data_IF_637158824216
#
_entry.id   IF_637158824216
#
_cell.length_a   1.000
_cell.length_b   1.000
_cell.length_c   1.000
_cell.angle_alpha   90.00
_cell.angle_beta   90.00
_cell.angle_gamma   90.00
#
_symmetry.space_group_name_H-M   'P 1'
#
loop_
_entity.id
_entity.type
_entity.pdbx_description
1 polymer ?
#
# COMPACT_ATOMS: atom_id res chain seq x y z
N UNK A 1 12.58 -1.34 -34.76
CA UNK A 1 11.40 -1.21 -33.28
C UNK A 1 11.59 -2.74 -33.33
N UNK A 2 11.20 -3.51 -34.22
CA UNK A 2 11.10 -5.09 -33.56
C UNK A 2 12.37 -5.55 -32.56
N UNK A 3 13.69 -5.15 -33.57
CA UNK A 3 15.00 -5.85 -32.69
C UNK A 3 15.04 -5.29 -30.96
N UNK A 4 14.54 -3.82 -30.94
CA UNK A 4 14.54 -3.40 -29.57
C UNK A 4 13.35 -4.15 -28.42
N UNK A 5 11.95 -4.57 -28.88
CA UNK A 5 11.05 -4.97 -28.66
C UNK A 5 11.27 -6.55 -28.15
N UNK A 6 11.94 -7.64 -28.74
CA UNK A 6 13.00 -8.52 -28.32
C UNK A 6 13.62 -8.21 -27.40
N UNK A 7 14.81 -7.43 -27.05
CA UNK A 7 15.71 -7.15 -26.47
C UNK A 7 14.95 -6.76 -24.93
N UNK A 8 14.13 -6.09 -24.85
CA UNK A 8 13.35 -5.52 -23.55
C UNK A 8 12.07 -6.89 -23.67
N UNK A 9 11.39 -7.23 -24.42
CA UNK A 9 10.88 -8.55 -23.41
C UNK A 9 11.70 -9.89 -23.14
N UNK A 10 12.94 -10.35 -23.36
CA UNK A 10 14.07 -10.88 -22.55
C UNK A 10 14.70 -10.61 -21.55
N UNK A 11 14.80 -9.21 -21.46
CA UNK A 11 15.07 -8.74 -20.11
C UNK A 11 13.93 -8.50 -19.02
N UNK A 12 12.60 -8.29 -19.34
CA UNK A 12 11.70 -8.43 -18.52
C UNK A 12 10.76 -9.43 -17.82
N UNK A 13 10.97 -10.78 -19.43
CA UNK A 13 10.14 -11.93 -18.74
C UNK A 13 10.70 -12.21 -17.62
N UNK A 14 12.30 -12.65 -17.24
CA UNK A 14 12.57 -13.43 -16.25
C UNK A 14 12.34 -12.11 -14.74
N UNK A 15 12.22 -10.82 -15.17
CA UNK A 15 12.02 -10.33 -13.70
C UNK A 15 10.46 -10.34 -13.74
N UNK A 16 9.42 -10.30 -14.39
CA UNK A 16 8.00 -10.76 -14.18
C UNK A 16 8.11 -12.26 -13.30
N UNK A 17 8.34 -12.95 -13.65
CA UNK A 17 8.47 -14.48 -13.47
C UNK A 17 9.16 -14.75 -12.53
N UNK A 18 10.28 -13.86 -11.38
CA UNK A 18 10.86 -13.88 -10.60
C UNK A 18 10.37 -13.11 -9.52
N UNK A 19 9.43 -12.26 -9.99
CA UNK A 19 8.25 -11.05 -9.09
C UNK A 19 7.14 -11.90 -8.62
N UNK A 20 6.66 -12.37 -9.46
CA UNK A 20 5.01 -13.40 -9.73
C UNK A 20 5.61 -14.22 -8.85
N UNK A 21 7.23 -15.45 -9.09
CA UNK A 21 6.92 -15.99 -7.94
C UNK A 21 7.08 -15.57 -6.44
N UNK A 22 7.95 -14.82 -6.35
CA UNK A 22 8.32 -13.71 -5.41
C UNK A 22 6.79 -13.32 -4.60
N UNK A 23 6.12 -13.14 -4.96
CA UNK A 23 4.74 -12.26 -4.35
C UNK A 23 3.60 -13.41 -4.33
N UNK A 24 3.93 -15.14 -4.79
CA UNK A 24 3.02 -16.22 -4.58
C UNK A 24 3.68 -16.94 -2.78
N UNK A 25 5.34 -16.62 -2.99
CA UNK A 25 6.05 -17.39 -1.72
C UNK A 25 5.75 -16.85 -0.91
N UNK A 26 6.23 -14.96 -0.97
CA UNK A 26 5.82 -14.14 -0.07
C UNK A 26 4.50 -13.88 1.06
N UNK A 27 3.65 -14.52 -0.29
CA UNK A 27 1.97 -13.95 0.04
C UNK A 27 1.50 -15.46 1.05
N UNK A 28 1.78 -16.29 1.08
CA UNK A 28 1.95 -17.74 1.69
C UNK A 28 2.88 -17.47 3.17
N UNK A 29 3.94 -16.90 3.15
CA UNK A 29 4.98 -16.48 4.12
C UNK A 29 3.86 -15.57 5.33
N UNK A 30 3.97 -14.15 4.60
CA UNK A 30 3.11 -13.50 5.50
C UNK A 30 1.59 -13.60 5.54
N UNK A 31 0.87 -14.50 5.08
CA UNK A 31 -0.36 -15.31 6.00
C UNK A 31 -0.28 -16.36 6.93
N UNK A 32 1.15 -16.71 7.00
CA UNK A 32 1.18 -17.74 8.14
C UNK A 32 1.57 -17.24 9.19
N UNK A 33 2.65 -15.64 8.86
CA UNK A 33 3.11 -15.26 10.19
C UNK A 33 2.51 -14.20 10.59
N UNK A 34 0.94 -13.64 9.73
CA UNK A 34 -0.12 -12.95 10.24
C UNK A 34 -1.10 -13.85 11.66
N UNK A 35 -1.11 -15.36 10.53
CA UNK A 35 -2.53 -16.01 11.05
C UNK A 35 -1.53 -16.67 12.60
N UNK A 36 -0.60 -16.57 12.83
CA UNK A 36 0.43 -17.75 14.00
C UNK A 36 1.07 -16.53 14.55
N UNK A 37 1.48 -14.93 14.24
CA UNK A 37 2.20 -14.09 14.76
C UNK A 37 2.07 -12.71 14.68
N UNK A 38 0.61 -12.54 15.15
CA UNK A 38 0.13 -11.28 14.26
C UNK A 38 0.95 -9.98 14.90
N UNK A 39 1.26 -9.92 16.07
CA UNK A 39 1.76 -8.47 16.95
C UNK A 39 3.30 -8.83 16.48
N UNK A 40 4.60 -9.83 16.52
CA UNK A 40 5.71 -9.69 15.72
C UNK A 40 5.64 -8.92 14.54
N UNK A 41 4.73 -9.74 13.85
CA UNK A 41 4.66 -9.38 12.15
C UNK A 41 4.11 -7.44 11.85
N UNK A 42 3.00 -7.02 12.79
CA UNK A 42 2.90 -5.75 13.07
C UNK A 42 4.17 -5.04 13.49
N UNK A 43 4.86 -5.73 14.12
CA UNK A 43 5.98 -4.35 14.61
C UNK A 43 7.31 -4.65 13.80
N UNK A 44 7.48 -5.67 13.58
CA UNK A 44 8.26 -5.92 12.03
C UNK A 44 8.09 -4.63 10.67
N UNK A 45 6.98 -4.75 10.64
CA UNK A 45 7.06 -3.64 9.27
C UNK A 45 6.70 -2.10 10.14
N UNK A 46 6.14 -2.20 10.99
CA UNK A 46 6.36 -0.91 11.43
C UNK A 46 7.90 -0.44 11.69
N UNK A 47 8.82 -1.16 12.01
CA UNK A 47 10.47 -0.81 12.34
C UNK A 47 10.63 -0.83 10.79
N UNK A 48 10.32 -1.55 9.68
CA UNK A 48 10.90 -1.00 8.62
C UNK A 48 10.24 0.13 8.06
N UNK A 49 8.85 0.62 8.48
CA UNK A 49 8.97 1.85 7.91
C UNK A 49 9.60 2.89 8.55
N UNK A 50 9.80 2.69 9.89
CA UNK A 50 10.58 3.73 10.80
C UNK A 50 12.05 3.82 10.47
N UNK A 51 12.57 2.49 10.11
CA UNK A 51 13.63 2.37 9.02
C UNK A 51 14.06 3.52 8.24
N UNK A 52 12.99 3.22 7.17
CA UNK A 52 13.18 4.02 6.03
C UNK A 52 13.20 5.46 5.82
N UNK A 53 12.34 6.02 7.11
CA UNK A 53 12.78 7.27 7.25
C UNK A 53 13.40 8.53 7.39
N UNK A 54 14.49 7.95 7.79
CA UNK A 54 16.23 8.69 7.69
C UNK A 54 16.57 8.79 5.83
N UNK A 55 15.88 7.73 5.33
CA UNK A 55 16.31 7.95 3.82
C UNK A 55 15.68 9.11 3.12
N UNK A 56 14.52 9.20 3.42
CA UNK A 56 13.49 9.80 2.98
C UNK A 56 13.61 11.27 3.53
N UNK A 57 13.84 11.53 4.42
CA UNK A 57 14.34 13.19 4.99
C UNK A 57 15.30 13.49 5.06
N UNK A 58 16.62 12.36 4.59
CA UNK A 58 17.90 12.84 3.93
C UNK A 58 17.17 13.73 2.83
N UNK A 59 16.77 13.45 1.55
CA UNK A 59 16.39 13.94 0.74
C UNK A 59 15.68 14.68 0.97
N UNK A 60 14.48 15.41 1.56
CA UNK A 60 13.95 16.68 1.85
C UNK A 60 14.89 17.30 2.11
N UNK A 61 16.08 17.28 2.88
CA UNK A 61 16.93 18.75 3.41
C UNK A 61 18.02 18.77 2.56
N UNK A 62 18.17 18.23 1.24
CA UNK A 62 19.10 18.41 -0.46
C UNK A 62 18.97 19.82 -0.72
N UNK A 63 17.30 20.13 -0.49
CA UNK A 63 16.94 21.30 -0.70
C UNK A 63 16.93 22.55 0.26
N UNK A 64 16.65 23.60 0.08
CA UNK A 64 16.68 25.47 0.72
C UNK A 64 15.29 24.80 1.57
N UNK A 65 15.38 24.64 2.90
CA UNK A 65 14.32 24.48 3.89
C UNK A 65 13.49 25.76 3.92
N UNK A 66 11.97 25.09 3.47
CA UNK A 66 10.90 26.31 3.83
C UNK A 66 10.07 25.91 4.99
N UNK A 67 9.60 26.58 5.76
CA UNK A 67 8.85 26.83 6.86
C UNK A 67 7.64 25.95 6.22
N UNK A 68 6.68 26.44 5.47
CA UNK A 68 5.70 26.11 4.77
C UNK A 68 5.39 24.74 3.94
N UNK A 69 6.70 23.78 3.94
CA UNK A 69 7.36 23.02 3.41
C UNK A 69 6.49 21.75 4.48
N UNK A 70 6.41 22.43 5.58
CA UNK A 70 5.85 21.18 7.18
C UNK A 70 4.35 21.19 6.94
N UNK A 71 3.62 22.00 5.96
CA UNK A 71 2.30 21.73 6.17
C UNK A 71 1.54 20.44 5.55
N UNK A 72 1.96 20.32 3.99
CA UNK A 72 1.60 18.61 3.97
C UNK A 72 2.18 17.50 4.44
N UNK A 73 2.59 17.77 5.62
CA UNK A 73 3.79 16.60 6.62
C UNK A 73 1.90 16.42 7.45
N UNK A 74 1.79 17.68 8.39
CA UNK A 74 0.75 17.30 9.01
C UNK A 74 -0.78 17.32 8.28
N UNK A 75 -0.65 17.96 7.39
CA UNK A 75 -2.13 17.06 6.87
C UNK A 75 -1.98 16.06 6.21
N UNK A 76 -1.08 15.67 5.83
CA UNK A 76 -0.99 13.96 5.29
C UNK A 76 -1.39 13.17 6.72
N UNK A 77 -0.29 13.21 7.21
CA UNK A 77 -0.34 12.60 9.21
C UNK A 77 -1.81 12.51 9.55
N UNK A 78 -2.31 13.90 9.45
CA UNK A 78 -3.79 14.00 10.13
C UNK A 78 -4.35 13.36 9.35
N UNK A 79 -4.57 13.31 7.27
CA UNK A 79 -5.49 12.41 6.76
C UNK A 79 -5.39 10.94 6.91
N UNK A 80 -3.80 10.51 7.17
CA UNK A 80 -3.76 8.76 7.68
C UNK A 80 -4.33 8.51 8.69
N UNK A 81 -4.01 9.14 9.68
CA UNK A 81 -4.41 9.27 11.21
C UNK A 81 -6.22 9.14 11.12
N UNK A 82 -6.85 9.57 10.57
CA UNK A 82 -7.97 9.86 10.16
C UNK A 82 -8.60 8.76 9.60
N UNK A 83 -7.78 8.51 8.70
CA UNK A 83 -8.17 7.44 7.88
C UNK A 83 -8.20 5.82 8.69
N UNK A 84 -7.50 5.53 9.68
CA UNK A 84 -7.29 4.62 10.43
C UNK A 84 -8.48 4.22 11.43
N UNK A 85 -8.68 5.27 11.65
CA UNK A 85 -10.08 5.18 12.60
C UNK A 85 -11.53 5.37 11.51
N UNK A 86 -11.73 5.10 10.36
CA UNK A 86 -12.71 4.80 9.32
C UNK A 86 -12.94 2.98 9.58
N UNK A 87 -13.95 2.96 10.34
CA UNK A 87 -14.53 1.63 10.20
C UNK A 87 -15.06 0.81 8.94
N UNK A 88 -14.31 0.50 7.89
CA UNK A 88 -14.35 -0.21 6.27
C UNK A 88 -15.04 -1.42 6.97
N UNK A 89 -15.69 -1.91 7.81
CA UNK A 89 -16.93 -3.01 7.74
C UNK A 89 -17.77 -2.85 7.30
N UNK A 90 -18.54 -1.42 7.80
CA UNK A 90 -19.99 -1.04 7.91
C UNK A 90 -19.64 -0.84 6.01
N UNK A 91 -18.72 -0.42 5.01
CA UNK A 91 -18.98 -0.26 3.53
C UNK A 91 -19.04 -1.35 2.72
N UNK A 92 -18.71 -2.58 2.99
CA UNK A 92 -18.83 -3.55 2.27
C UNK A 92 -20.21 -4.04 1.71
N UNK A 93 -20.93 -4.05 2.70
CA UNK A 93 -22.17 -4.36 2.50
C UNK A 93 -22.87 -3.67 1.53
N UNK A 94 -22.40 -2.78 1.38
CA UNK A 94 -23.33 -1.39 0.56
C UNK A 94 -22.90 -2.16 -0.69
N UNK A 95 -22.29 -2.55 -1.13
CA UNK A 95 -20.98 -3.05 -2.58
C UNK A 95 -22.05 -4.06 -3.10
N UNK A 96 -22.42 -5.05 -2.09
CA UNK A 96 -23.26 -6.48 -3.06
C UNK A 96 -24.86 -6.22 -3.90
N UNK A 97 -24.52 -5.45 -4.62
CA UNK A 97 -25.18 -5.20 -5.90
C UNK A 97 -25.30 -4.44 -6.64
N UNK A 98 -24.29 -3.78 -6.96
CA UNK A 98 -23.82 -2.89 -8.03
C UNK A 98 -24.57 -3.45 -9.50
N UNK A 99 -25.67 -2.63 -9.47
CA UNK A 99 -26.12 -2.89 -11.17
C UNK A 99 -25.09 -2.25 -11.85
N UNK A 100 -24.88 -2.98 -12.96
CA UNK A 100 -23.82 -2.29 -14.13
C UNK A 100 -24.63 -1.36 -15.22
N UNK A 101 -24.12 -0.30 -14.66
CA UNK A 101 -24.80 0.87 -15.72
C UNK A 101 -23.48 1.88 -15.99
N UNK A 102 -23.80 3.03 -16.77
CA UNK A 102 -22.54 3.68 -17.17
C UNK A 102 -21.85 4.35 -16.02
N UNK A 103 -22.61 4.64 -14.62
CA UNK A 103 -22.43 5.23 -13.66
C UNK A 103 -21.78 4.31 -13.04
N UNK A 104 -22.13 3.23 -12.46
CA UNK A 104 -21.12 2.56 -11.88
C UNK A 104 -20.01 2.09 -12.20
N UNK A 105 -20.03 1.69 -13.96
CA UNK A 105 -18.84 1.58 -14.86
C UNK A 105 -17.79 2.87 -14.46
N UNK A 106 -18.19 4.33 -14.50
CA UNK A 106 -17.27 5.56 -14.55
C UNK A 106 -16.42 5.10 -13.18
N UNK A 107 -17.22 5.47 -12.12
CA UNK A 107 -17.30 5.18 -10.43
C UNK A 107 -16.26 3.70 -10.47
N UNK A 108 -16.15 2.82 -10.35
CA UNK A 108 -15.44 1.74 -10.86
C UNK A 108 -14.04 2.15 -11.17
N UNK A 109 -14.03 2.81 -12.39
CA UNK A 109 -12.97 3.53 -12.80
C UNK A 109 -11.82 4.11 -12.18
N UNK A 110 -13.27 5.24 -12.18
CA UNK A 110 -12.33 6.39 -10.83
C UNK A 110 -11.73 6.01 -10.02
N UNK A 111 -12.89 5.17 -8.88
CA UNK A 111 -12.13 5.02 -7.79
C UNK A 111 -11.11 3.91 -7.45
N UNK A 112 -10.63 3.03 -9.11
CA UNK A 112 -9.74 2.52 -8.75
C UNK A 112 -8.41 3.06 -9.46
N UNK A 113 -8.46 3.80 -10.03
CA UNK A 113 -7.74 4.53 -10.39
C UNK A 113 -7.20 5.57 -9.45
N UNK A 114 -7.63 5.75 -8.45
CA UNK A 114 -7.13 7.18 -7.59
C UNK A 114 -6.73 6.38 -5.94
N UNK A 115 -7.34 4.85 -6.09
CA UNK A 115 -6.30 3.50 -5.49
C UNK A 115 -4.85 3.26 -5.88
N UNK A 116 -5.16 3.41 -6.81
CA UNK A 116 -3.69 2.67 -7.75
C UNK A 116 -2.59 4.11 -7.87
N UNK A 117 -3.24 5.40 -7.57
CA UNK A 117 -2.29 6.56 -7.95
C UNK A 117 -2.16 6.86 -6.45
N UNK A 118 -2.37 6.37 -5.40
CA UNK A 118 -2.43 6.21 -3.33
C UNK A 118 -0.84 5.41 -3.64
N UNK A 119 -1.46 4.34 -4.35
CA UNK A 119 -0.63 2.79 -4.13
C UNK A 119 0.96 3.30 -4.32
N UNK A 120 1.20 4.36 -5.00
CA UNK A 120 2.83 4.49 -5.92
C UNK A 120 3.25 5.44 -4.33
N UNK A 121 2.58 5.89 -3.35
CA UNK A 121 3.12 6.58 -2.94
C UNK A 121 3.24 5.61 -1.46
N UNK A 122 4.18 5.83 -0.72
CA UNK A 122 5.05 4.80 0.30
C UNK A 122 4.04 5.49 1.62
N UNK A 123 3.24 4.41 2.29
CA UNK A 123 2.33 4.19 3.63
C UNK A 123 0.98 4.52 3.08
N UNK A 124 0.65 3.92 1.67
CA UNK A 124 -0.72 4.11 1.65
C UNK A 124 -0.72 3.07 0.61
N UNK A 125 -2.16 2.06 1.39
CA UNK A 125 -2.21 0.94 0.52
C UNK A 125 -3.46 0.93 0.12
N UNK A 126 -3.61 0.59 -1.40
CA UNK A 126 -4.34 0.69 -2.87
C UNK A 126 -5.84 0.03 -2.32
N UNK A 127 -5.81 -0.90 -1.24
CA UNK A 127 -6.97 -1.69 -1.18
C UNK A 127 -7.71 -0.96 0.07
N UNK A 128 -6.68 0.02 1.00
CA UNK A 128 -7.30 0.73 1.88
C UNK A 128 -8.31 1.82 1.08
N UNK A 129 -7.65 1.88 0.00
CA UNK A 129 -8.26 3.38 -0.89
C UNK A 129 -9.59 2.49 -1.62
N UNK A 130 -9.68 1.50 -2.04
CA UNK A 130 -10.86 0.63 -2.05
C UNK A 130 -11.70 0.12 -1.32
N UNK A 131 -11.65 0.03 0.10
CA UNK A 131 -12.40 -0.30 0.84
C UNK A 131 -13.04 1.19 1.08
N UNK A 132 -12.42 2.34 1.47
CA UNK A 132 -13.24 3.70 1.55
C UNK A 132 -14.00 4.27 0.55
N UNK A 133 -13.71 3.66 -0.66
CA UNK A 133 -14.60 3.29 -2.03
C UNK A 133 -15.25 2.33 -1.61
N UNK A 134 -15.82 1.82 -0.95
CA UNK A 134 -16.75 0.50 -0.54
C UNK A 134 -16.93 -0.60 -1.85
N UNK A 135 -16.04 -0.53 -2.63
CA UNK A 135 -15.66 -1.17 -4.07
C UNK A 135 -14.93 -2.83 -3.56
N UNK A 136 -13.90 -2.71 -2.31
CA UNK A 136 -13.24 -3.78 -2.24
C UNK A 136 -13.46 -4.67 -2.49
N UNK A 137 -14.82 -5.29 -1.52
CA UNK A 137 -15.42 -6.65 -1.85
C UNK A 137 -16.01 -7.01 -3.20
N UNK A 138 -16.48 -6.07 -3.47
CA UNK A 138 -16.84 -6.17 -5.02
C UNK A 138 -15.76 -7.06 -5.78
N UNK A 139 -14.43 -6.02 -5.74
CA UNK A 139 -13.46 -6.33 -6.90
C UNK A 139 -12.94 -7.85 -6.51
N UNK A 140 -13.03 -8.03 -5.29
CA UNK A 140 -12.41 -9.46 -4.69
C UNK A 140 -13.39 -10.42 -5.33
N UNK A 141 -14.54 -10.21 -4.81
CA UNK A 141 -15.41 -11.41 -4.99
C UNK A 141 -15.76 -11.69 -6.88
N UNK A 142 -15.31 -10.47 -7.83
CA UNK A 142 -15.47 -10.45 -9.15
C UNK A 142 -13.92 -11.10 -9.42
N UNK A 143 -13.23 -10.98 -8.90
CA UNK A 143 -11.76 -12.25 -9.06
C UNK A 143 -12.19 -13.35 -8.80
N UNK A 144 -12.56 -14.01 -7.39
CA UNK A 144 -12.89 -15.11 -6.81
C UNK A 144 -14.02 -15.86 -7.58
N UNK A 145 -14.58 -15.32 -7.87
CA UNK A 145 -15.63 -15.87 -8.95
C UNK A 145 -15.61 -15.89 -10.47
N UNK A 146 -14.47 -15.73 -11.43
CA UNK A 146 -13.97 -15.13 -12.12
C UNK A 146 -14.46 -16.37 -13.46
N UNK A 147 -14.35 -17.73 -12.81
CA UNK A 147 -14.46 -18.41 -13.31
C UNK A 147 -16.23 -19.50 -13.31
N UNK A 148 -16.77 -18.88 -12.65
CA UNK A 148 -18.36 -19.38 -12.58
C UNK A 148 -19.32 -18.19 -13.31
N UNK A 149 -18.91 -16.71 -13.43
CA UNK A 149 -19.47 -15.92 -13.88
C UNK A 149 -18.48 -15.27 -14.97
N UNK A 150 -17.97 -15.48 -15.56
CA UNK A 150 -17.06 -15.01 -16.62
C UNK A 150 -17.46 -13.65 -17.42
N UNK A 151 -18.46 -13.74 -17.74
CA UNK A 151 -18.93 -12.31 -18.36
C UNK A 151 -19.34 -11.06 -17.45
N UNK A 152 -20.09 -11.16 -16.46
CA UNK A 152 -20.42 -10.66 -15.40
C UNK A 152 -19.07 -9.73 -14.87
N UNK A 153 -18.20 -10.82 -14.47
CA UNK A 153 -17.09 -10.32 -13.66
C UNK A 153 -16.19 -9.84 -14.48
N UNK A 154 -16.10 -9.96 -15.61
CA UNK A 154 -15.16 -9.33 -16.92
C UNK A 154 -15.93 -8.07 -16.59
N UNK A 155 -17.08 -7.47 -16.49
CA UNK A 155 -18.06 -6.22 -17.04
C UNK A 155 -17.30 -5.74 -15.91
N UNK A 156 -16.65 -5.90 -14.60
CA UNK A 156 -16.81 -5.62 -13.25
C UNK A 156 -15.41 -5.51 -13.11
N UNK A 157 -14.89 -6.16 -13.71
CA UNK A 157 -13.08 -5.92 -13.61
C UNK A 157 -12.53 -4.90 -15.12
N UNK A 158 -13.31 -5.38 -15.89
CA UNK A 158 -12.26 -4.03 -16.92
C UNK A 158 -12.40 -2.80 -16.62
N UNK A 159 -13.51 -2.21 -16.31
CA UNK A 159 -13.32 -0.63 -15.85
C UNK A 159 -12.49 -0.56 -14.49
N UNK A 160 -11.92 -1.85 -13.51
CA UNK A 160 -10.84 -1.65 -12.89
C UNK A 160 -9.87 -1.68 -13.00
N UNK A 161 -9.32 -2.78 -13.98
CA UNK A 161 -8.11 -2.75 -14.73
C UNK A 161 -7.69 -1.63 -15.46
N UNK A 162 -8.31 -0.90 -16.26
CA UNK A 162 -8.47 0.37 -16.92
C UNK A 162 -8.00 1.52 -16.16
N UNK A 163 -9.20 1.46 -14.96
CA UNK A 163 -8.67 2.26 -13.64
C UNK A 163 -7.38 2.57 -12.99
N UNK A 164 -6.19 1.13 -13.07
CA UNK A 164 -5.86 0.76 -12.37
C UNK A 164 -4.49 1.04 -13.57
N UNK A 165 -4.82 1.38 -14.53
CA UNK A 165 -3.45 1.62 -15.54
C UNK A 165 -3.34 2.99 -15.61
N UNK A 166 -4.62 3.37 -15.57
CA UNK A 166 -4.54 4.67 -15.83
C UNK A 166 -4.05 5.35 -14.75
N UNK A 167 -4.87 5.03 -13.47
CA UNK A 167 -4.30 5.47 -11.93
C UNK A 167 -2.71 5.94 -12.27
N UNK A 168 -2.26 4.31 -12.34
CA UNK A 168 -0.63 4.43 -12.28
C UNK A 168 0.05 5.26 -12.80
N UNK A 169 -0.26 5.05 -14.63
CA UNK A 169 0.67 6.20 -15.49
C UNK A 169 0.70 7.56 -14.88
N UNK A 170 -0.87 8.22 -14.95
CA UNK A 170 -0.85 9.40 -14.34
C UNK A 170 -0.46 9.60 -13.12
N UNK A 171 -0.82 8.81 -12.27
CA UNK A 171 -0.06 8.95 -10.83
C UNK A 171 1.33 9.37 -10.85
N UNK A 172 2.00 8.43 -11.59
CA UNK A 172 3.60 8.01 -11.47
C UNK A 172 3.98 9.15 -12.41
N UNK A 173 3.46 10.10 -13.33
CA UNK A 173 3.64 11.42 -14.04
C UNK A 173 3.36 12.54 -12.61
N UNK A 174 2.19 12.42 -12.16
CA UNK A 174 1.87 13.65 -11.17
C UNK A 174 2.89 13.44 -9.95
N UNK A 175 3.75 12.16 -9.27
CA UNK A 175 4.62 12.40 -8.51
C UNK A 175 6.00 12.89 -9.42
N UNK A 176 6.56 12.42 -10.08
CA UNK A 176 7.10 13.17 -11.23
C UNK A 176 7.29 15.08 -11.40
N UNK A 177 6.33 15.38 -11.73
CA UNK A 177 6.05 16.77 -11.52
C UNK A 177 5.80 17.38 -10.15
N UNK A 178 5.77 16.80 -9.15
CA UNK A 178 5.88 16.97 -8.09
C UNK A 178 6.65 17.52 -7.23
N UNK A 179 7.80 16.01 -7.39
CA UNK A 179 9.23 15.93 -7.35
C UNK A 179 9.94 17.16 -7.80
N UNK A 180 9.65 17.42 -9.25
CA UNK A 180 10.83 18.56 -10.10
C UNK A 180 10.49 19.94 -9.56
N UNK A 181 9.04 19.83 -9.46
CA UNK A 181 8.75 21.63 -8.96
C UNK A 181 8.57 21.43 -7.29
N UNK A 182 8.36 20.76 -6.77
CA UNK A 182 8.13 20.98 -5.40
C UNK A 182 9.20 19.91 -4.36
N UNK A 183 9.97 19.56 -4.70
CA UNK A 183 10.71 18.60 -3.98
C UNK A 183 10.35 18.56 -2.43
N UNK A 184 10.67 19.64 -2.02
CA UNK A 184 11.02 19.55 -0.47
C UNK A 184 9.33 19.41 0.12
N UNK A 185 8.62 19.91 -0.48
CA UNK A 185 7.17 19.09 0.19
C UNK A 185 6.29 18.53 -0.29
N UNK A 186 6.73 17.86 -1.61
CA UNK A 186 6.59 16.17 -1.83
C UNK A 186 7.23 15.27 -0.76
N UNK A 187 8.40 15.27 -0.49
CA UNK A 187 8.92 14.10 0.71
C UNK A 187 8.62 14.42 1.96
N UNK A 188 8.37 15.93 2.25
CA UNK A 188 7.64 16.07 3.70
C UNK A 188 6.28 15.45 3.49
N UNK A 189 5.31 15.62 2.24
CA UNK A 189 3.99 14.58 2.38
C UNK A 189 4.38 13.29 2.40
N UNK A 190 5.35 12.77 1.86
CA UNK A 190 5.45 11.19 1.73
C UNK A 190 5.74 11.27 3.46
N UNK A 191 6.95 11.68 3.88
CA UNK A 191 6.97 11.40 5.62
C UNK A 191 6.04 11.67 6.55
N UNK A 192 4.92 12.67 5.67
CA UNK A 192 3.99 12.50 7.10
C UNK A 192 2.77 11.66 6.36
N UNK A 193 2.56 10.67 5.31
CA UNK A 193 2.19 9.28 5.22
C UNK A 193 2.57 8.72 5.55
N UNK A 194 4.33 8.18 5.85
CA UNK A 194 5.04 7.25 6.54
C UNK A 194 4.61 7.26 7.88
N UNK A 195 4.77 8.60 8.40
CA UNK A 195 4.78 8.32 9.87
C UNK A 195 3.14 8.19 10.46
N UNK A 196 2.10 8.45 9.90
CA UNK A 196 0.62 7.93 9.92
C UNK A 196 0.29 6.33 9.73
N UNK A 197 1.32 5.79 8.96
CA UNK A 197 0.96 4.51 8.17
C UNK A 197 1.30 3.66 9.67
N UNK A 198 2.04 3.61 10.55
CA UNK A 198 2.20 2.98 11.81
C UNK A 198 0.88 2.75 12.53
N UNK A 199 0.18 3.18 12.86
CA UNK A 199 -1.27 3.46 13.51
C UNK A 199 -1.89 2.96 12.68
N UNK A 200 -2.53 3.05 11.40
CA UNK A 200 -3.38 2.55 10.63
C UNK A 200 -2.72 1.05 10.55
N UNK A 201 -1.63 0.20 10.32
CA UNK A 201 -1.18 -0.84 10.15
C UNK A 201 -1.55 -1.61 11.43
N UNK A 202 -1.19 -0.75 12.81
CA UNK A 202 -1.46 -1.75 13.94
C UNK A 202 -3.02 -1.46 14.37
N UNK A 203 -3.68 -0.69 14.10
CA UNK A 203 -5.27 -0.65 14.04
C UNK A 203 -5.78 -1.97 13.21
N UNK A 204 -5.19 -2.23 12.04
CA UNK A 204 -5.76 -2.90 10.97
C UNK A 204 -5.41 -4.61 11.35
N UNK A 205 -4.22 -4.94 11.61
CA UNK A 205 -3.75 -6.09 12.83
C UNK A 205 -4.52 -6.27 13.64
N UNK A 206 -5.21 -5.13 14.51
CA UNK A 206 -5.64 -5.53 15.82
C UNK A 206 -7.03 -6.02 15.30
N UNK A 207 -7.85 -5.18 14.53
CA UNK A 207 -9.29 -5.85 14.05
C UNK A 207 -9.14 -6.88 13.50
N UNK A 208 -8.23 -7.61 12.51
CA UNK A 208 -7.99 -8.85 12.13
C UNK A 208 -8.19 -9.85 12.64
N UNK A 209 -6.92 -9.58 13.82
CA UNK A 209 -7.07 -10.41 15.13
C UNK A 209 -7.99 -11.44 15.72
N UNK A 210 -9.03 -10.00 15.99
CA UNK A 210 -10.03 -10.38 16.77
C UNK A 210 -11.30 -10.78 15.71
N UNK A 211 -11.61 -10.11 14.54
CA UNK A 211 -12.11 -11.12 13.79
C UNK A 211 -11.90 -12.52 13.20
N UNK A 212 -11.01 -13.19 13.74
CA UNK A 212 -10.25 -14.74 13.49
C UNK A 212 -10.44 -15.74 14.64
N UNK A 213 -10.85 -14.54 15.65
CA UNK A 213 -10.83 -15.34 17.14
C UNK A 213 -8.99 -15.92 17.52
N UNK A 214 -8.17 -15.19 16.40
CA UNK A 214 -6.76 -15.86 16.80
C UNK A 214 -6.90 -14.91 17.81
N UNK A 215 -6.73 -15.46 19.26
CA UNK A 215 -6.12 -15.06 20.62
C UNK A 215 -4.67 -14.50 20.84
N UNK A 216 -3.92 -14.62 19.95
CA UNK A 216 -2.30 -14.40 19.26
C UNK A 216 -2.31 -12.31 20.05
N UNK A 217 -2.75 -11.74 19.53
CA UNK A 217 -2.88 -10.60 19.58
C UNK A 217 -3.00 -9.76 21.14
N UNK A 218 -2.18 -10.30 22.23
CA UNK A 218 -1.90 -10.66 23.13
C UNK A 218 -0.80 -9.70 23.56
N UNK A 219 -1.33 -9.07 24.43
CA UNK A 219 0.42 -7.91 25.44
C UNK A 219 0.43 -8.83 26.21
N UNK A 220 1.29 -9.86 26.21
CA UNK A 220 2.29 -10.70 27.22
C UNK A 220 3.44 -10.26 26.84
N UNK A 221 3.82 -10.33 28.19
CA UNK A 221 5.33 -9.83 28.19
C UNK A 221 6.52 -10.62 27.78
N UNK A 222 6.18 -11.87 26.97
CA UNK A 222 6.99 -12.69 26.00
C UNK A 222 6.82 -11.87 24.70
N UNK A 223 5.34 -11.58 24.22
CA UNK A 223 4.83 -11.08 22.55
C UNK A 223 5.68 -10.05 22.94
N UNK A 224 5.64 -9.00 23.84
CA UNK A 224 6.23 -7.62 23.78
C UNK A 224 7.55 -7.73 23.49
N UNK A 225 8.60 -8.11 24.48
CA UNK A 225 9.93 -8.66 23.79
C UNK A 225 10.08 -9.07 22.68
N UNK A 226 9.24 -9.90 22.10
CA UNK A 226 9.56 -10.74 20.54
C UNK A 226 9.15 -9.95 19.48
N UNK A 227 7.97 -8.94 20.01
CA UNK A 227 7.82 -7.60 18.92
C UNK A 227 8.86 -6.58 18.73
N UNK A 228 9.60 -6.19 20.30
CA UNK A 228 10.74 -5.22 19.89
C UNK A 228 11.80 -5.80 19.02
N UNK A 229 11.80 -6.68 19.69
CA UNK A 229 13.42 -7.47 18.72
C UNK A 229 13.18 -7.70 17.43
N UNK A 230 11.83 -7.98 16.71
CA UNK A 230 11.53 -8.11 15.09
C UNK A 230 11.70 -6.71 15.31
N UNK A 231 11.05 -6.06 15.59
CA UNK A 231 10.93 -4.42 14.91
C UNK A 231 12.08 -3.56 15.12
N UNK A 232 12.89 -3.85 16.08
CA UNK A 232 14.38 -3.56 15.97
C UNK A 232 15.20 -4.21 14.63
N UNK A 233 14.88 -5.56 14.28
CA UNK A 233 15.73 -6.68 12.90
C UNK A 233 14.91 -5.43 11.80
N UNK A 234 13.97 -4.99 11.59
CA UNK A 234 12.81 -4.28 10.70
C UNK A 234 13.73 -3.07 10.62
N UNK A 235 13.63 -2.31 11.38
CA UNK A 235 14.82 -1.12 11.44
C UNK A 235 15.71 -1.03 10.87
N UNK A 236 16.98 -2.28 11.58
CA UNK A 236 18.28 -2.59 11.04
C UNK A 236 18.23 -2.72 9.63
N UNK A 237 17.19 -4.16 8.75
CA UNK A 237 17.58 -3.65 7.77
C UNK A 237 17.06 -2.74 6.62
N UNK A 238 15.86 -1.93 7.26
CA UNK A 238 15.63 -0.56 6.32
C UNK A 238 16.84 0.10 5.95
N UNK A 239 17.72 -0.08 7.54
CA UNK A 239 18.74 1.37 7.41
C UNK A 239 19.85 0.68 6.79
N UNK A 240 20.19 -0.40 7.21
CA UNK A 240 21.22 -1.34 5.89
C UNK A 240 21.22 -1.39 4.55
N UNK A 241 20.24 -1.49 3.81
CA UNK A 241 19.49 -1.25 2.42
C UNK A 241 19.49 0.55 2.14
N UNK A 242 19.07 1.20 2.81
CA UNK A 242 19.18 2.66 2.98
C UNK A 242 20.58 3.40 2.75
N UNK A 243 21.64 2.51 3.56
CA UNK A 243 22.81 3.03 3.02
C UNK A 243 23.63 2.48 2.33
N UNK A 244 23.01 1.26 1.66
CA UNK A 244 24.27 0.74 0.61
C UNK A 244 24.44 1.67 -0.86
N UNK A 245 23.41 3.28 -0.40
CA UNK A 245 23.18 4.05 -1.57
C UNK A 245 24.81 5.01 -1.45
N UNK A 246 25.69 4.74 -0.82
CA UNK A 246 26.18 5.92 -0.40
C UNK A 246 28.08 5.54 -1.14
N UNK A 247 28.04 4.25 -1.89
CA UNK A 247 29.34 4.10 -2.83
C UNK A 247 29.51 4.64 -4.37
N UNK A 248 28.50 5.21 -4.91
CA UNK A 248 28.06 5.43 -6.02
C UNK A 248 27.89 6.81 -6.62
#
# INVERSE_FOLDING_TARGET
LRKHFKKSIRFLLPILIGAGIGVVVFSKLIKYLIAYFPMPTCFFFIGLIIGSLPLVFRKSLETKFRPVSLIPLFVLLAAMTALAFVNTESQETAAAGIQMNIGSWLYLFFASAVAAMCMIIPGVSGSMILMVFGIYATVIGAISDLTKHFFDNCMILLPVGLGVVFGIVFGAKLIDICLKRFPQMTFFAIIGLMLGSPLAIFMKFQAQSQAQEVNNFTFTAMNITISAVVCLIGLAIALFFGSDKRKK
#
